data_IF_113468083558
#
_entry.id   IF_113468083558
#
_cell.length_a   1.000
_cell.length_b   1.000
_cell.length_c   1.000
_cell.angle_alpha   90.00
_cell.angle_beta   90.00
_cell.angle_gamma   90.00
#
_symmetry.space_group_name_H-M   'P 1'
#
loop_
_entity.id
_entity.type
_entity.pdbx_description
1 polymer ?
#
# COMPACT_ATOMS: atom_id res chain seq x y z
N UNK A 1 46.46 -4.76 -60.99
CA UNK A 1 46.45 -5.18 -59.43
C UNK A 1 45.37 -4.17 -58.58
N UNK A 2 44.12 -4.70 -58.27
CA UNK A 2 42.65 -4.16 -57.81
C UNK A 2 42.99 -4.76 -56.39
N UNK A 3 43.03 -3.54 -55.53
CA UNK A 3 42.71 -3.58 -54.39
C UNK A 3 41.18 -3.84 -53.55
N UNK A 4 41.36 -5.09 -52.83
CA UNK A 4 40.10 -5.22 -52.16
C UNK A 4 39.82 -4.55 -50.61
N UNK A 5 38.90 -3.61 -50.97
CA UNK A 5 38.96 -3.06 -49.37
C UNK A 5 37.87 -3.92 -48.83
N UNK A 6 38.33 -4.48 -47.62
CA UNK A 6 37.29 -4.94 -47.01
C UNK A 6 36.55 -4.14 -45.59
N UNK A 7 35.10 -4.19 -46.00
CA UNK A 7 34.61 -3.25 -44.52
C UNK A 7 34.06 -3.71 -43.99
N UNK A 8 34.65 -4.16 -42.30
CA UNK A 8 34.21 -4.23 -41.35
C UNK A 8 32.91 -4.01 -41.01
N UNK A 9 31.95 -4.74 -40.90
CA UNK A 9 30.48 -3.84 -40.24
C UNK A 9 30.67 -4.08 -38.80
N UNK A 10 30.56 -3.66 -37.77
CA UNK A 10 30.77 -3.92 -36.74
C UNK A 10 29.62 -3.61 -36.20
N UNK A 11 28.34 -4.32 -36.27
CA UNK A 11 27.00 -4.77 -35.37
C UNK A 11 27.17 -4.16 -34.03
N UNK A 12 26.99 -3.08 -33.72
CA UNK A 12 26.85 -2.75 -32.27
C UNK A 12 25.50 -3.31 -32.01
N UNK A 13 25.46 -4.53 -31.09
CA UNK A 13 24.27 -5.01 -30.48
C UNK A 13 24.04 -4.26 -29.44
N UNK A 14 23.36 -2.92 -29.32
CA UNK A 14 22.77 -2.66 -28.26
C UNK A 14 21.86 -3.49 -27.38
N UNK A 15 22.30 -4.27 -26.19
CA UNK A 15 21.73 -4.56 -25.49
C UNK A 15 20.43 -3.95 -24.99
N UNK A 16 19.69 -3.80 -24.77
CA UNK A 16 18.36 -2.68 -24.39
C UNK A 16 18.28 -3.46 -22.72
N UNK A 17 19.36 -3.35 -21.67
CA UNK A 17 19.05 -3.32 -20.21
C UNK A 17 18.01 -2.62 -19.79
N UNK A 18 16.73 -3.49 -19.80
CA UNK A 18 15.21 -2.47 -19.29
C UNK A 18 15.42 -2.65 -17.92
N UNK A 19 16.28 -1.01 -17.70
CA UNK A 19 16.12 -0.27 -16.43
C UNK A 19 14.36 -0.45 -15.76
N UNK A 20 14.62 -1.79 -14.88
CA UNK A 20 13.06 -1.66 -14.27
C UNK A 20 13.48 -0.77 -12.98
N UNK A 21 12.85 0.27 -13.26
CA UNK A 21 12.80 1.44 -12.28
C UNK A 21 11.77 1.43 -11.31
N UNK A 22 12.34 1.28 -10.44
CA UNK A 22 11.25 0.80 -9.11
C UNK A 22 10.45 1.90 -8.65
N UNK A 23 9.10 1.55 -8.77
CA UNK A 23 8.52 2.67 -8.73
C UNK A 23 9.09 2.81 -7.03
N UNK A 24 8.64 4.61 -6.79
CA UNK A 24 8.83 5.02 -5.45
C UNK A 24 7.52 5.44 -4.87
N UNK A 25 7.22 4.82 -3.67
CA UNK A 25 5.76 5.49 -3.55
C UNK A 25 5.75 6.40 -2.39
N UNK A 26 5.61 7.59 -2.05
CA UNK A 26 5.72 9.04 -1.30
C UNK A 26 4.29 8.45 0.17
N UNK A 27 4.91 8.61 1.35
CA UNK A 27 3.70 8.74 2.53
C UNK A 27 4.29 10.44 3.02
N UNK A 28 3.76 11.26 2.16
CA UNK A 28 4.46 12.91 2.46
C UNK A 28 3.25 13.82 3.19
N UNK A 29 3.69 13.70 5.22
CA UNK A 29 2.60 14.06 5.98
C UNK A 29 3.22 15.12 6.51
N UNK A 30 2.38 16.06 7.33
CA UNK A 30 3.04 16.67 8.22
C UNK A 30 2.46 16.65 9.53
N UNK A 31 3.32 17.46 11.09
CA UNK A 31 2.79 17.00 11.89
C UNK A 31 1.21 17.23 12.33
N UNK A 32 0.36 18.05 11.59
CA UNK A 32 -1.17 18.74 11.51
C UNK A 32 -1.47 17.38 10.56
N UNK A 33 -1.45 16.92 10.32
CA UNK A 33 -2.27 15.64 8.78
C UNK A 33 -2.72 14.55 9.97
N UNK A 34 -4.09 14.93 10.04
CA UNK A 34 -5.52 13.86 10.35
C UNK A 34 -5.84 12.88 9.50
N UNK A 35 -5.95 11.86 10.17
CA UNK A 35 -6.53 10.69 9.46
C UNK A 35 -8.08 11.22 9.26
N UNK A 36 -8.45 10.38 8.37
CA UNK A 36 -9.72 10.83 7.75
C UNK A 36 -10.51 10.13 8.52
N UNK A 37 -10.68 8.43 8.67
CA UNK A 37 -11.74 8.07 9.52
C UNK A 37 -11.75 8.28 10.82
N UNK A 38 -10.39 7.99 11.67
CA UNK A 38 -10.02 8.24 13.47
C UNK A 38 -9.65 10.04 13.86
N UNK A 39 -10.10 10.89 12.88
CA UNK A 39 -9.47 12.24 13.18
C UNK A 39 -8.57 12.03 14.00
N UNK A 40 -7.09 11.25 13.91
CA UNK A 40 -6.18 11.25 14.92
C UNK A 40 -4.58 11.59 14.11
N UNK A 41 -3.63 12.07 14.10
CA UNK A 41 -2.70 12.76 14.06
C UNK A 41 -1.53 11.67 13.16
N UNK A 42 -1.10 11.46 12.50
CA UNK A 42 -0.91 10.17 11.52
C UNK A 42 0.49 10.11 11.64
N UNK A 43 1.13 11.37 12.31
CA UNK A 43 2.57 11.12 12.67
C UNK A 43 2.89 10.54 13.67
N UNK A 44 2.20 10.72 14.52
CA UNK A 44 2.22 9.57 16.05
C UNK A 44 2.48 8.01 15.72
N UNK A 45 1.74 7.84 14.16
CA UNK A 45 2.09 6.02 14.22
C UNK A 45 2.42 6.18 13.19
N UNK A 46 3.56 6.20 12.79
CA UNK A 46 4.08 5.98 11.22
C UNK A 46 4.27 4.55 10.55
N UNK A 47 4.37 3.55 11.31
CA UNK A 47 4.39 2.61 11.05
C UNK A 47 3.29 1.56 10.74
N UNK A 48 2.01 2.55 10.63
CA UNK A 48 0.52 1.72 10.68
C UNK A 48 -0.10 2.74 9.45
N UNK A 49 0.80 3.68 8.98
CA UNK A 49 0.36 4.88 7.94
C UNK A 49 -0.52 4.17 7.04
N UNK A 50 -2.10 4.68 6.34
CA UNK A 50 -2.05 4.35 4.79
C UNK A 50 -2.17 5.72 4.15
N UNK A 51 -2.48 5.77 2.84
CA UNK A 51 -2.83 7.00 2.00
C UNK A 51 -3.49 6.28 0.61
N UNK A 52 -4.63 7.45 0.11
CA UNK A 52 -5.41 7.08 -0.98
C UNK A 52 -4.93 8.44 -1.79
N UNK A 53 -4.46 8.45 -2.99
CA UNK A 53 -4.78 9.45 -3.80
C UNK A 53 -5.60 9.23 -4.78
N UNK A 54 -6.75 10.46 -5.08
CA UNK A 54 -7.90 10.63 -6.02
C UNK A 54 -7.41 10.84 -7.23
N UNK A 55 -8.17 11.22 -8.90
CA UNK A 55 -7.31 10.88 -10.21
C UNK A 55 -7.22 12.69 -9.98
N UNK A 56 -8.16 13.41 -9.15
CA UNK A 56 -7.69 15.02 -9.17
C UNK A 56 -6.91 15.40 -8.51
N UNK A 57 -6.12 14.12 -7.69
CA UNK A 57 -4.05 14.34 -6.98
C UNK A 57 -4.74 14.95 -5.20
N UNK A 58 -6.23 14.80 -5.17
CA UNK A 58 -6.57 15.13 -3.69
C UNK A 58 -5.99 13.16 -2.54
N UNK A 59 -5.03 14.07 -1.75
CA UNK A 59 -4.81 13.10 -0.91
C UNK A 59 -5.21 13.03 0.45
N UNK A 60 -6.17 11.41 1.20
CA UNK A 60 -6.58 11.28 2.25
C UNK A 60 -5.51 10.36 2.99
N UNK A 61 -5.51 10.65 4.62
CA UNK A 61 -4.27 9.92 5.47
C UNK A 61 -5.59 8.78 6.15
N UNK A 62 -4.90 7.80 6.55
CA UNK A 62 -5.43 6.95 7.48
C UNK A 62 -4.54 6.35 8.78
N UNK A 63 -4.61 6.49 10.18
CA UNK A 63 -3.76 5.59 10.73
C UNK A 63 -3.51 4.10 11.04
N UNK A 64 -4.29 3.26 9.74
CA UNK A 64 -4.16 2.21 10.19
C UNK A 64 -4.38 1.49 8.38
N UNK A 65 -4.41 0.06 7.75
CA UNK A 65 -4.87 -0.44 6.92
C UNK A 65 -6.51 -0.93 6.67
N UNK A 66 -6.62 -1.10 8.01
CA UNK A 66 -7.87 -1.55 8.30
C UNK A 66 -8.81 0.01 7.97
N UNK A 67 -8.91 1.40 8.39
CA UNK A 67 -9.14 2.35 8.53
C UNK A 67 -9.24 2.73 6.83
N UNK A 68 -7.84 2.28 6.24
CA UNK A 68 -7.61 3.14 4.81
C UNK A 68 -9.46 1.55 3.84
N UNK A 69 -8.80 0.74 4.08
CA UNK A 69 -10.25 -0.39 3.59
C UNK A 69 -11.63 -0.14 3.78
N UNK A 70 -11.65 0.39 5.04
CA UNK A 70 -12.75 1.01 5.53
C UNK A 70 -13.71 2.11 5.07
N UNK A 71 -12.69 2.88 4.21
CA UNK A 71 -12.88 4.40 3.76
C UNK A 71 -13.04 3.18 2.01
N UNK A 72 -11.91 2.18 1.62
CA UNK A 72 -11.84 1.72 0.15
C UNK A 72 -13.44 1.26 -0.08
N UNK A 73 -14.20 0.36 0.42
CA UNK A 73 -15.48 0.13 0.88
C UNK A 73 -16.43 0.63 0.44
N UNK A 74 -16.42 1.90 1.50
CA UNK A 74 -17.77 2.79 1.71
C UNK A 74 -17.56 4.20 1.67
N UNK A 75 -16.81 4.47 0.62
CA UNK A 75 -16.08 6.48 0.73
C UNK A 75 -16.92 7.16 0.72
N UNK A 76 -18.63 6.04 0.41
CA UNK A 76 -19.78 6.95 0.63
C UNK A 76 -20.07 7.93 2.01
N UNK A 77 -19.36 7.06 3.19
CA UNK A 77 -19.75 7.38 4.26
C UNK A 77 -18.68 8.57 4.74
N UNK A 78 -18.37 9.41 4.15
CA UNK A 78 -17.48 10.33 4.28
C UNK A 78 -17.80 11.46 2.70
N UNK A 79 -18.76 11.92 2.65
CA UNK A 79 -19.59 12.40 1.80
C UNK A 79 -18.48 13.87 1.53
N UNK A 80 -17.40 14.28 2.89
CA UNK A 80 -16.85 15.74 1.91
C UNK A 80 -15.76 15.18 1.83
N UNK A 81 -15.13 13.92 1.34
CA UNK A 81 -14.21 13.74 0.08
C UNK A 81 -14.88 13.77 -1.17
N UNK A 82 -16.02 13.48 -1.65
CA UNK A 82 -16.97 13.51 -2.81
C UNK A 82 -16.06 12.50 -3.49
N UNK A 83 -16.18 11.43 -2.76
CA UNK A 83 -15.72 10.42 -3.23
C UNK A 83 -16.48 8.81 -3.37
N UNK A 84 -17.61 8.79 -4.66
CA UNK A 84 -18.12 7.58 -4.02
C UNK A 84 -18.09 6.30 -4.68
N UNK A 85 -16.97 6.04 -5.24
CA UNK A 85 -16.64 4.60 -5.77
C UNK A 85 -15.04 4.92 -4.77
N UNK A 86 -14.36 3.49 -5.02
CA UNK A 86 -12.82 3.07 -5.28
C UNK A 86 -12.52 3.42 -6.19
N UNK A 87 -13.02 3.45 -7.73
CA UNK A 87 -12.65 3.30 -9.13
C UNK A 87 -12.51 4.64 -9.11
N UNK A 88 -12.59 5.89 -8.44
CA UNK A 88 -11.70 7.34 -8.43
C UNK A 88 -10.69 7.26 -7.60
N UNK A 89 -9.92 5.86 -7.41
CA UNK A 89 -8.40 6.07 -6.37
C UNK A 89 -8.01 5.73 -7.47
N UNK A 90 -6.95 6.89 -8.07
CA UNK A 90 -5.59 6.93 -8.36
C UNK A 90 -4.30 5.76 -7.87
N UNK A 91 -4.35 5.90 -6.76
CA UNK A 91 -3.25 5.40 -5.52
C UNK A 91 -3.23 5.08 -4.43
N UNK A 92 -3.55 3.86 -3.78
CA UNK A 92 -3.13 3.36 -2.48
C UNK A 92 -1.96 2.84 -2.10
N UNK A 93 -1.49 3.48 -1.30
CA UNK A 93 -0.53 3.23 -0.79
C UNK A 93 -0.26 3.05 1.35
N UNK A 94 0.34 2.09 1.50
CA UNK A 94 0.34 1.44 2.88
C UNK A 94 1.83 1.47 3.57
N UNK A 95 2.28 1.61 4.52
CA UNK A 95 3.06 1.59 5.12
C UNK A 95 3.75 0.14 5.55
N UNK A 96 4.99 -0.38 4.81
CA UNK A 96 5.29 -1.69 5.60
C UNK A 96 5.57 -2.07 7.08
N UNK A 97 5.14 -2.83 7.23
CA UNK A 97 5.33 -2.98 8.87
C UNK A 97 6.60 -3.18 9.34
N UNK A 98 7.70 -4.04 8.54
CA UNK A 98 8.84 -4.03 8.59
C UNK A 98 9.87 -3.58 8.54
N UNK A 99 9.70 -2.71 7.68
CA UNK A 99 10.93 -1.20 6.80
C UNK A 99 10.48 -0.23 7.27
N UNK A 100 8.77 0.02 7.30
CA UNK A 100 8.67 1.74 7.74
C UNK A 100 8.26 2.14 6.27
N UNK A 101 8.84 1.50 5.00
CA UNK A 101 8.57 2.24 3.96
C UNK A 101 7.17 2.53 3.39
N UNK A 102 7.06 3.50 2.23
CA UNK A 102 5.47 3.42 1.54
C UNK A 102 5.62 2.61 0.50
N UNK A 103 4.66 1.67 0.45
CA UNK A 103 4.59 0.38 -0.36
C UNK A 103 3.17 0.58 -1.27
N UNK A 104 3.62 -0.27 -2.51
CA UNK A 104 1.79 -0.09 -3.18
C UNK A 104 0.74 -1.29 -2.31
N UNK A 105 -0.41 -0.69 -2.48
CA UNK A 105 -1.30 -1.20 -1.13
C UNK A 105 -1.97 -2.33 -2.36
N UNK A 106 -2.05 -2.25 -3.48
CA UNK A 106 -2.54 -3.51 -4.24
C UNK A 106 -1.76 -4.93 -4.56
N UNK A 107 -0.68 -4.27 -4.29
CA UNK A 107 0.40 -5.27 -4.40
C UNK A 107 1.19 -6.29 -3.21
N UNK A 108 0.53 -5.34 -1.79
CA UNK A 108 1.12 -5.69 -0.47
C UNK A 108 0.18 -7.37 -0.20
N UNK A 109 0.83 -7.46 1.42
CA UNK A 109 0.27 -8.70 1.80
C UNK A 109 -0.16 -8.39 3.15
N UNK A 110 -1.16 -8.87 3.90
CA UNK A 110 -1.60 -7.87 4.95
C UNK A 110 -2.11 -9.40 5.91
N UNK A 111 -1.68 -9.44 7.07
CA UNK A 111 -1.47 -10.11 8.58
C UNK A 111 -2.50 -9.88 9.45
N UNK A 112 -4.15 -11.01 9.07
CA UNK A 112 -4.74 -10.40 9.58
C UNK A 112 -5.19 -11.51 11.08
N UNK A 113 -5.16 -11.32 12.20
CA UNK A 113 -5.57 -11.82 13.72
C UNK A 113 -4.21 -12.05 14.62
N UNK A 114 -3.19 -11.42 13.94
CA UNK A 114 -1.93 -10.92 14.95
C UNK A 114 -2.51 -10.40 16.37
N UNK A 115 -1.49 -10.47 17.05
CA UNK A 115 -0.88 -9.69 18.68
C UNK A 115 -0.91 -8.24 18.66
N UNK A 116 -0.79 -8.02 17.06
CA UNK A 116 -0.65 -6.49 17.35
C UNK A 116 -1.42 -5.59 16.78
N UNK A 117 -1.67 -4.71 17.68
CA UNK A 117 -2.25 -3.66 17.43
C UNK A 117 -2.27 -2.18 16.97
N UNK A 118 -2.96 -1.78 16.03
CA UNK A 118 -3.18 -0.79 15.61
C UNK A 118 -3.76 0.71 16.32
N UNK A 119 -3.43 1.98 15.98
CA UNK A 119 -4.81 2.88 16.66
C UNK A 119 -5.89 2.90 16.56
N UNK A 120 -6.49 2.22 16.05
CA UNK A 120 -7.83 1.66 15.02
C UNK A 120 -7.98 0.48 15.67
N UNK A 121 -7.38 -0.25 16.61
CA UNK A 121 -7.46 -1.62 17.23
C UNK A 121 -7.17 -2.86 16.52
N UNK A 122 -7.37 -3.86 16.11
CA UNK A 122 -7.53 -5.12 16.14
C UNK A 122 -7.31 -4.67 13.97
N UNK A 123 -6.02 -5.40 13.41
CA UNK A 123 -5.74 -4.57 11.90
C UNK A 123 -4.95 -5.43 11.04
N UNK A 124 -4.38 -5.29 10.32
CA UNK A 124 -3.62 -5.88 8.90
C UNK A 124 -2.58 -4.30 8.44
N UNK A 125 -1.69 -5.12 9.60
CA UNK A 125 -0.05 -4.90 9.24
C UNK A 125 0.00 -5.38 7.75
N UNK A 126 0.40 -4.21 6.84
CA UNK A 126 1.28 -4.47 5.26
C UNK A 126 2.68 -5.00 5.36
N UNK A 127 2.49 -5.74 4.55
CA UNK A 127 4.01 -5.83 3.83
C UNK A 127 4.73 -6.19 2.63
N UNK A 128 5.34 -5.78 1.95
CA UNK A 128 5.92 -5.70 0.72
C UNK A 128 5.85 -7.13 0.00
N UNK A 129 6.58 -8.14 0.80
CA UNK A 129 6.83 -8.99 0.52
C UNK A 129 5.80 -10.76 1.35
N UNK A 130 5.85 -11.61 0.85
CA UNK A 130 4.91 -12.93 1.68
C UNK A 130 6.26 -12.93 2.51
N UNK A 131 7.35 -13.63 2.01
CA UNK A 131 7.88 -13.87 3.22
C UNK A 131 8.27 -13.16 4.20
N UNK A 132 8.30 -11.94 4.22
CA UNK A 132 7.86 -10.86 5.46
C UNK A 132 6.99 -10.90 6.19
N UNK A 133 5.73 -10.98 5.80
CA UNK A 133 4.12 -11.12 6.42
C UNK A 133 4.37 -12.86 6.76
N UNK A 134 4.88 -13.89 6.59
CA UNK A 134 5.05 -15.16 6.99
C UNK A 134 5.76 -14.80 7.97
N UNK A 135 6.84 -14.93 8.45
CA UNK A 135 7.83 -14.28 9.24
C UNK A 135 6.89 -13.61 10.25
N UNK A 136 6.65 -12.55 10.18
CA UNK A 136 5.92 -11.95 11.25
C UNK A 136 4.39 -12.42 11.96
N UNK A 137 3.91 -13.03 10.99
CA UNK A 137 2.85 -13.94 10.80
C UNK A 137 2.71 -15.20 12.03
N UNK A 138 4.16 -15.86 12.25
CA UNK A 138 4.41 -16.88 12.43
C UNK A 138 5.14 -16.35 14.10
N UNK A 139 5.48 -15.15 13.92
CA UNK A 139 6.34 -14.33 15.45
C UNK A 139 4.97 -13.99 16.17
N UNK A 140 3.85 -13.55 15.82
CA UNK A 140 3.06 -12.66 16.36
C UNK A 140 1.83 -13.01 16.13
N UNK A 141 1.47 -14.94 16.42
CA UNK A 141 0.50 -15.51 16.39
C UNK A 141 -1.31 -15.00 14.92
N UNK A 142 -0.33 -14.46 14.03
CA UNK A 142 -1.24 -14.24 12.60
C UNK A 142 -1.87 -15.42 12.16
N UNK A 143 -2.80 -15.37 12.20
CA UNK A 143 -4.30 -16.39 11.51
C UNK A 143 -3.98 -16.25 10.17
N UNK A 144 -4.11 -15.83 8.53
CA UNK A 144 -4.26 -15.51 7.41
C UNK A 144 -3.36 -14.48 7.16
N UNK A 145 -2.62 -14.89 6.08
CA UNK A 145 -2.00 -13.87 5.39
C UNK A 145 -2.78 -13.96 4.09
N UNK A 146 -3.21 -12.42 3.31
CA UNK A 146 -4.31 -12.14 2.65
C UNK A 146 -3.54 -11.01 1.58
N UNK A 147 -3.83 -11.24 0.29
CA UNK A 147 -3.79 -10.09 -0.83
C UNK A 147 -4.95 -9.40 -0.38
N UNK A 148 -4.60 -8.00 -1.53
CA UNK A 148 -5.50 -7.07 -1.28
C UNK A 148 -6.75 -7.59 -1.76
N UNK A 149 -7.03 -7.88 -2.38
CA UNK A 149 -7.84 -8.50 -3.48
C UNK A 149 -8.83 -9.51 -2.28
N UNK A 150 -8.12 -10.26 -1.20
CA UNK A 150 -8.62 -11.40 -0.53
C UNK A 150 -9.04 -10.41 0.81
N UNK A 151 -9.29 -9.48 1.14
CA UNK A 151 -9.65 -8.60 1.98
C UNK A 151 -10.80 -8.39 1.44
N UNK A 152 -11.96 -8.36 2.33
CA UNK A 152 -12.97 -8.39 2.30
C UNK A 152 -13.77 -7.32 2.87
N UNK A 153 -15.17 -6.68 2.83
CA UNK A 153 -16.21 -5.94 3.62
C UNK A 153 -16.31 -6.28 4.44
N UNK A 154 -16.90 -7.69 4.66
CA UNK A 154 -17.24 -8.56 6.09
C UNK A 154 -15.94 -8.36 6.94
N UNK A 155 -14.88 -9.03 6.42
CA UNK A 155 -13.84 -8.88 7.42
C UNK A 155 -13.47 -7.08 8.19
N UNK A 156 -13.50 -5.85 7.36
CA UNK A 156 -13.30 -4.57 8.08
C UNK A 156 -14.57 -4.66 8.96
N UNK A 157 -15.58 -5.21 8.62
CA UNK A 157 -16.89 -4.93 9.85
C UNK A 157 -16.24 -5.72 11.17
N UNK A 158 -16.07 -6.69 10.81
CA UNK A 158 -15.85 -8.24 11.91
C UNK A 158 -14.49 -7.12 12.65
N UNK A 159 -13.62 -6.82 12.21
CA UNK A 159 -12.42 -5.79 12.70
C UNK A 159 -12.53 -4.55 13.94
N UNK A 160 -13.71 -3.75 13.05
CA UNK A 160 -14.52 -3.03 13.84
C UNK A 160 -15.86 -3.14 14.79
N UNK A 161 -15.89 -4.76 14.96
CA UNK A 161 -16.95 -5.05 15.80
C UNK A 161 -18.58 -4.28 15.41
N UNK A 162 -18.23 -4.37 14.20
CA UNK A 162 -20.01 -4.17 13.69
C UNK A 162 -20.83 -5.35 13.16
N UNK A 163 -19.94 -6.97 13.24
CA UNK A 163 -20.80 -8.28 13.55
C UNK A 163 -20.22 -9.12 14.27
#
# INVERSE_FOLDING_TARGET
MKKLTVVFLFSCMFGLLGLNAKVLYLMDFNKDTKSLVRKMLVYKHPGWVAKVETKESKEFYFVSPKSMFEFYFDPQKWPDTKIDDSNSLKEIVVTDYKTHRAINARGSFYVYGSNKISPAGDDLPAFENYDDAKQFSDNNNGKRILSFKEVKKGLIELLNGDI
#
